data_IF_402287470033
#
_entry.id   IF_402287470033
#
_cell.length_a   1.000
_cell.length_b   1.000
_cell.length_c   1.000
_cell.angle_alpha   90.00
_cell.angle_beta   90.00
_cell.angle_gamma   90.00
#
_symmetry.space_group_name_H-M   'P 1'
#
loop_
_entity.id
_entity.type
_entity.pdbx_description
1 polymer ?
#
# COMPACT_ATOMS: atom_id res chain seq x y z
N UNK A 1 28.57 -15.02 -29.24
CA UNK A 1 27.60 -14.52 -28.17
C UNK A 1 28.00 -14.99 -27.13
N UNK A 2 28.71 -14.03 -25.70
CA UNK A 2 28.51 -14.55 -24.37
C UNK A 2 27.31 -14.85 -23.50
N UNK A 3 27.54 -15.80 -22.62
CA UNK A 3 26.53 -16.32 -21.85
C UNK A 3 26.27 -14.88 -20.79
N UNK A 4 25.19 -14.46 -20.46
CA UNK A 4 24.70 -13.90 -19.43
C UNK A 4 24.09 -14.88 -18.45
N UNK A 5 24.24 -14.22 -17.35
CA UNK A 5 23.30 -14.64 -16.16
C UNK A 5 21.65 -13.84 -15.91
N UNK A 6 21.05 -15.14 -15.51
CA UNK A 6 19.25 -14.62 -15.49
C UNK A 6 19.09 -14.98 -13.81
N UNK A 7 18.42 -14.19 -13.61
CA UNK A 7 18.08 -14.96 -12.10
C UNK A 7 17.03 -15.20 -11.93
N UNK A 8 16.22 -15.78 -11.22
CA UNK A 8 15.09 -16.15 -10.86
C UNK A 8 14.86 -15.69 -9.85
N UNK A 9 14.04 -14.55 -9.01
CA UNK A 9 14.02 -13.93 -7.92
C UNK A 9 12.57 -13.96 -7.61
N UNK A 10 12.22 -15.09 -6.15
CA UNK A 10 11.03 -14.91 -5.59
C UNK A 10 10.85 -13.34 -4.64
N UNK A 11 9.86 -12.71 -5.07
CA UNK A 11 9.07 -11.77 -4.23
C UNK A 11 7.80 -11.94 -3.54
N UNK A 12 8.15 -11.71 -2.39
CA UNK A 12 7.37 -12.11 -1.20
C UNK A 12 6.56 -10.88 -0.59
N UNK A 13 5.23 -10.28 -0.81
CA UNK A 13 4.94 -9.36 0.21
C UNK A 13 5.18 -9.75 1.25
N UNK A 14 5.55 -8.58 2.65
CA UNK A 14 5.96 -8.97 3.74
C UNK A 14 4.55 -8.83 4.71
N UNK A 15 3.39 -8.68 4.07
CA UNK A 15 2.35 -8.39 4.91
C UNK A 15 1.62 -9.76 4.92
N UNK A 16 1.99 -10.81 3.70
CA UNK A 16 1.01 -11.80 3.51
C UNK A 16 1.95 -12.81 2.52
N UNK A 17 2.39 -13.63 3.31
CA UNK A 17 3.41 -15.04 2.12
C UNK A 17 2.67 -15.31 1.02
N UNK A 18 1.38 -15.63 1.19
CA UNK A 18 0.72 -16.28 0.09
C UNK A 18 0.53 -14.85 -1.43
N UNK A 19 1.23 -13.91 -1.01
CA UNK A 19 1.21 -13.08 -2.28
C UNK A 19 2.15 -12.49 -2.59
N UNK A 20 2.63 -13.31 -3.59
CA UNK A 20 4.12 -13.62 -4.42
C UNK A 20 4.26 -13.27 -5.85
N UNK A 21 4.88 -12.92 -6.23
CA UNK A 21 5.78 -13.22 -7.87
C UNK A 21 6.88 -14.21 -8.05
N UNK A 22 7.38 -14.43 -8.83
CA UNK A 22 8.61 -15.13 -9.35
C UNK A 22 9.07 -14.52 -10.67
N UNK A 23 10.12 -13.71 -10.59
CA UNK A 23 10.44 -12.77 -11.42
C UNK A 23 11.66 -13.64 -12.51
N UNK A 24 12.07 -13.50 -13.54
CA UNK A 24 12.57 -13.59 -14.13
C UNK A 24 13.85 -12.53 -15.28
N UNK A 25 14.81 -12.31 -14.39
CA UNK A 25 15.54 -11.17 -15.35
C UNK A 25 17.17 -11.23 -14.99
N UNK A 26 17.48 -10.47 -16.71
CA UNK A 26 19.32 -10.99 -16.91
C UNK A 26 19.84 -9.87 -16.33
N UNK A 27 21.13 -10.19 -16.14
CA UNK A 27 21.95 -9.71 -15.09
C UNK A 27 22.34 -8.08 -15.70
N UNK A 28 22.47 -7.91 -16.80
CA UNK A 28 22.30 -6.28 -17.23
C UNK A 28 21.28 -5.51 -17.26
N UNK A 29 20.56 -5.79 -16.60
CA UNK A 29 18.96 -5.26 -16.14
C UNK A 29 19.51 -4.76 -14.75
N UNK A 30 18.59 -3.41 -14.44
CA UNK A 30 18.72 -2.88 -12.85
C UNK A 30 18.00 -3.67 -12.12
N UNK A 31 18.39 -2.49 -10.50
CA UNK A 31 16.93 -3.01 -9.86
C UNK A 31 15.87 -1.75 -10.18
N UNK A 32 16.35 -0.74 -11.04
CA UNK A 32 15.01 -0.22 -11.34
C UNK A 32 14.16 -1.02 -12.02
N UNK A 33 14.12 -2.12 -13.22
CA UNK A 33 13.82 -2.95 -13.72
C UNK A 33 13.04 -3.85 -12.95
N UNK A 34 13.72 -4.25 -12.47
CA UNK A 34 13.01 -5.26 -11.28
C UNK A 34 12.11 -4.58 -10.32
N UNK A 35 12.08 -3.26 -9.96
CA UNK A 35 10.88 -2.91 -9.18
C UNK A 35 9.69 -2.32 -10.55
N UNK A 36 9.88 -2.35 -11.76
CA UNK A 36 8.70 -1.95 -12.45
C UNK A 36 8.36 -3.26 -12.81
N UNK A 37 8.83 -4.49 -13.52
CA UNK A 37 8.42 -5.74 -12.91
C UNK A 37 7.87 -6.17 -12.24
N UNK A 38 8.32 -6.03 -10.73
CA UNK A 38 7.05 -6.08 -9.41
C UNK A 38 6.10 -5.48 -9.93
N UNK A 39 5.75 -3.95 -9.79
CA UNK A 39 4.94 -2.72 -9.53
C UNK A 39 3.71 -3.39 -10.56
N UNK A 40 4.02 -3.36 -11.97
CA UNK A 40 3.70 -3.62 -13.25
C UNK A 40 2.61 -4.96 -13.15
N UNK A 41 3.16 -6.11 -11.80
CA UNK A 41 2.61 -7.23 -11.88
C UNK A 41 1.73 -7.36 -10.83
N UNK A 42 1.69 -6.46 -9.93
CA UNK A 42 1.05 -6.37 -8.79
C UNK A 42 -0.38 -4.90 -9.07
N UNK A 43 -0.09 -4.13 -10.15
CA UNK A 43 -1.04 -3.20 -10.82
C UNK A 43 -0.52 -2.00 -9.47
N UNK A 44 0.27 -1.81 -9.58
CA UNK A 44 0.52 -0.79 -8.80
C UNK A 44 1.13 0.49 -9.30
N UNK A 45 1.34 1.45 -9.18
CA UNK A 45 1.71 3.04 -9.81
C UNK A 45 3.38 2.76 -9.92
N UNK A 46 4.00 3.78 -9.98
CA UNK A 46 5.83 3.92 -10.63
C UNK A 46 5.93 5.64 -10.25
N UNK A 47 5.45 5.96 -9.23
CA UNK A 47 5.66 7.75 -8.90
C UNK A 47 5.97 7.81 -7.65
N UNK A 48 6.00 6.90 -6.38
CA UNK A 48 6.43 6.83 -5.26
C UNK A 48 8.14 6.81 -5.39
N UNK A 49 8.63 7.54 -4.08
CA UNK A 49 9.98 7.05 -3.95
C UNK A 49 10.14 5.24 -2.93
N UNK A 50 11.20 4.63 -3.39
CA UNK A 50 11.69 3.46 -2.25
C UNK A 50 13.11 3.30 -2.42
N UNK A 51 13.65 2.37 -1.89
CA UNK A 51 14.79 1.83 -2.14
C UNK A 51 14.94 -0.06 -2.17
N UNK A 52 15.82 -0.40 -2.45
CA UNK A 52 15.97 -2.11 -2.05
C UNK A 52 17.27 -1.57 -1.09
N UNK A 53 17.42 -2.48 0.06
CA UNK A 53 18.16 -2.71 1.09
C UNK A 53 19.00 -4.61 0.81
N UNK A 54 19.74 -4.51 0.59
CA UNK A 54 21.00 -5.48 0.33
C UNK A 54 21.26 -6.28 1.44
N UNK A 55 21.06 -5.95 2.35
CA UNK A 55 21.33 -6.12 3.81
C UNK A 55 20.28 -7.02 4.47
N UNK A 56 19.70 -6.93 3.88
CA UNK A 56 17.88 -8.12 4.79
C UNK A 56 17.96 -7.77 5.89
N UNK A 57 17.76 -6.46 5.94
CA UNK A 57 17.18 -5.41 7.46
C UNK A 57 16.40 -4.61 6.98
N UNK A 58 15.55 -4.71 6.67
CA UNK A 58 14.33 -3.12 6.91
C UNK A 58 14.64 -1.74 7.38
N UNK A 59 15.56 -1.67 8.75
CA UNK A 59 15.49 -0.26 8.99
C UNK A 59 16.88 0.14 9.20
N UNK A 60 17.89 -0.93 8.45
CA UNK A 60 19.45 -0.67 9.32
C UNK A 60 20.70 -0.97 8.27
N UNK A 61 19.93 -1.24 7.06
CA UNK A 61 21.19 -1.53 6.13
C UNK A 61 22.20 -0.23 5.50
N UNK A 62 22.82 -0.65 5.60
CA UNK A 62 24.28 0.06 5.03
C UNK A 62 24.20 0.27 3.24
N UNK A 63 24.01 -1.01 3.11
CA UNK A 63 23.77 -1.81 1.56
C UNK A 63 22.26 -1.49 0.75
N UNK A 64 22.27 0.17 0.43
CA UNK A 64 21.01 0.24 0.28
C UNK A 64 21.10 0.94 -1.17
N UNK A 65 20.01 1.36 -2.02
CA UNK A 65 19.87 1.81 -3.42
C UNK A 65 18.29 2.24 -3.32
N UNK A 66 18.60 3.67 -3.60
CA UNK A 66 17.65 4.61 -3.70
C UNK A 66 17.08 5.00 -4.90
N UNK A 67 15.82 4.94 -4.95
CA UNK A 67 15.04 5.96 -6.55
C UNK A 67 14.81 7.82 -5.58
N UNK A 68 16.11 7.90 -5.49
CA UNK A 68 16.13 9.39 -4.75
C UNK A 68 16.27 10.39 -5.80
N UNK A 69 16.48 11.51 -5.88
CA UNK A 69 16.57 12.40 -6.81
C UNK A 69 18.34 13.20 -6.09
N UNK A 70 18.93 12.64 -4.65
CA UNK A 70 20.24 12.77 -4.28
C UNK A 70 20.86 11.68 -5.36
N UNK A 71 22.34 12.35 -6.31
CA UNK A 71 23.13 12.14 -6.51
C UNK A 71 24.22 11.07 -5.77
N UNK A 72 24.31 11.86 -4.26
CA UNK A 72 25.13 10.99 -3.43
C UNK A 72 24.83 9.87 -2.62
N UNK A 73 23.89 9.30 -2.91
CA UNK A 73 22.86 8.02 -2.71
C UNK A 73 23.16 6.47 -3.80
N UNK A 74 23.82 5.76 -3.47
CA UNK A 74 23.63 4.23 -4.63
C UNK A 74 22.32 4.11 -5.39
N UNK A 75 22.54 4.47 -6.78
CA UNK A 75 20.95 4.85 -7.29
C UNK A 75 20.66 2.98 -7.64
N UNK A 76 18.98 3.06 -7.69
CA UNK A 76 18.82 1.59 -8.64
C UNK A 76 18.81 1.34 -9.82
N UNK A 77 19.41 2.72 -10.68
CA UNK A 77 20.04 2.03 -12.01
C UNK A 77 21.38 1.11 -12.09
N UNK A 78 21.53 1.02 -10.98
CA UNK A 78 22.74 -0.34 -10.84
C UNK A 78 22.36 -1.37 -10.98
N UNK A 79 23.35 -2.14 -11.95
CA UNK A 79 22.45 -3.60 -12.63
C UNK A 79 22.75 -4.26 -11.78
N UNK A 80 21.85 -5.72 -11.72
CA UNK A 80 22.33 -6.84 -11.47
C UNK A 80 23.93 -7.28 -11.16
N UNK A 81 24.60 -7.67 -12.15
CA UNK A 81 25.67 -8.13 -12.07
C UNK A 81 26.81 -7.04 -11.07
N UNK A 82 25.97 -6.14 -11.10
CA UNK A 82 27.06 -5.52 -9.97
C UNK A 82 26.86 -5.92 -8.73
N UNK A 83 25.97 -6.61 -8.31
CA UNK A 83 25.65 -6.44 -6.74
C UNK A 83 26.06 -7.99 -6.45
N UNK A 84 26.55 -8.36 -7.06
CA UNK A 84 27.14 -9.96 -6.79
C UNK A 84 26.21 -11.22 -6.46
N UNK A 85 24.98 -11.10 -6.85
CA UNK A 85 23.65 -11.80 -6.34
C UNK A 85 23.98 -13.38 -6.45
N UNK A 86 23.72 -14.49 -5.47
CA UNK A 86 24.25 -15.65 -5.20
C UNK A 86 22.79 -16.23 -5.32
N UNK A 87 23.03 -18.16 -5.72
CA UNK A 87 21.13 -18.46 -4.66
C UNK A 87 21.82 -18.89 -3.52
N UNK A 88 19.79 -18.06 -2.97
CA UNK A 88 19.65 -18.29 -1.72
C UNK A 88 19.98 -16.92 -1.18
N UNK A 89 20.91 -15.65 -1.81
CA UNK A 89 20.73 -14.73 -1.30
C UNK A 89 19.40 -14.08 -1.00
N UNK A 90 19.19 -13.00 -0.07
CA UNK A 90 17.99 -12.45 0.40
C UNK A 90 18.08 -10.85 0.41
N UNK A 91 17.24 -10.14 -0.20
CA UNK A 91 17.25 -8.81 0.53
C UNK A 91 15.82 -8.09 -0.09
N UNK A 92 15.86 -6.82 0.18
CA UNK A 92 14.62 -6.23 0.24
C UNK A 92 14.27 -4.88 -0.44
N UNK A 93 12.77 -5.03 -0.72
CA UNK A 93 12.29 -3.70 -1.55
C UNK A 93 11.62 -2.99 -0.20
N UNK A 94 11.48 -1.89 -0.42
CA UNK A 94 10.84 -0.75 0.70
C UNK A 94 9.99 0.25 -0.42
N UNK A 95 8.46 -0.62 -1.05
CA UNK A 95 8.21 0.55 -1.84
C UNK A 95 7.08 1.87 -1.16
N UNK A 96 7.10 2.95 -1.67
CA UNK A 96 6.38 3.90 -0.99
C UNK A 96 6.62 4.36 -0.11
N UNK A 97 7.61 5.46 0.64
CA UNK A 97 8.09 5.41 2.10
C UNK A 97 6.42 6.52 2.86
N UNK A 98 5.30 6.65 2.20
CA UNK A 98 4.15 6.96 2.91
C UNK A 98 3.50 6.10 3.42
N UNK A 99 3.51 4.68 2.36
CA UNK A 99 2.56 3.51 2.86
C UNK A 99 3.30 2.20 3.31
N UNK A 100 4.39 2.05 3.34
CA UNK A 100 5.66 1.35 3.88
C UNK A 100 4.97 -0.42 3.24
N UNK A 101 4.80 -0.18 1.86
CA UNK A 101 4.68 -1.67 0.86
C UNK A 101 6.45 -2.26 1.29
N UNK A 102 6.68 -3.65 1.84
CA UNK A 102 7.66 -4.47 2.43
C UNK A 102 7.75 -5.25 1.12
N UNK A 103 8.86 -6.17 0.65
CA UNK A 103 8.78 -7.22 -0.17
C UNK A 103 10.15 -7.71 0.05
N UNK A 104 10.08 -9.02 0.34
CA UNK A 104 11.42 -9.70 0.61
C UNK A 104 11.40 -10.70 -0.59
N UNK A 105 12.94 -10.48 -1.29
CA UNK A 105 13.19 -10.79 -2.37
C UNK A 105 14.55 -11.79 -2.06
N UNK A 106 14.13 -12.96 -2.93
CA UNK A 106 15.13 -14.75 -2.89
C UNK A 106 15.66 -14.76 -4.38
N UNK A 107 17.10 -14.97 -4.36
CA UNK A 107 17.36 -15.90 -5.14
C UNK A 107 17.53 -17.00 -5.24
N UNK A 108 16.15 -17.70 -6.43
CA UNK A 108 16.08 -18.79 -6.47
C UNK A 108 16.86 -19.26 -7.47
N UNK A 109 17.31 -18.96 -8.15
CA UNK A 109 17.96 -19.71 -9.46
C UNK A 109 19.10 -18.58 -10.48
N UNK A 110 20.10 -19.15 -10.62
CA UNK A 110 21.14 -18.07 -11.62
C UNK A 110 21.28 -19.41 -12.71
N UNK A 111 20.91 -18.92 -13.68
CA UNK A 111 21.69 -19.51 -15.29
C UNK A 111 22.25 -19.06 -16.32
N UNK A 112 23.10 -19.54 -17.16
CA UNK A 112 23.85 -18.60 -17.79
C UNK A 112 23.01 -18.83 -19.11
N UNK A 113 22.38 -18.01 -20.43
CA UNK A 113 22.17 -18.40 -21.61
C UNK A 113 22.25 -17.19 -22.49
N UNK A 114 22.42 -17.79 -23.59
CA UNK A 114 22.07 -16.35 -24.68
C UNK A 114 21.27 -15.70 -25.16
N UNK A 115 20.34 -16.87 -24.75
CA UNK A 115 19.01 -16.59 -25.35
C UNK A 115 17.65 -15.70 -23.78
N UNK A 116 17.99 -14.87 -23.76
CA UNK A 116 16.71 -14.04 -22.93
C UNK A 116 16.44 -12.69 -23.28
N UNK A 117 15.62 -12.13 -23.60
CA UNK A 117 14.58 -10.83 -23.86
C UNK A 117 14.66 -9.97 -22.71
N UNK A 118 13.40 -9.83 -22.51
CA UNK A 118 13.11 -9.05 -21.21
C UNK A 118 12.61 -9.44 -19.98
N UNK A 119 12.69 -8.84 -18.90
CA UNK A 119 12.25 -9.32 -17.66
C UNK A 119 10.81 -9.64 -17.86
N UNK A 120 10.34 -10.63 -16.88
CA UNK A 120 9.29 -11.51 -16.73
C UNK A 120 8.36 -11.99 -16.21
N UNK A 121 7.54 -11.95 -15.44
CA UNK A 121 6.98 -12.72 -14.36
C UNK A 121 6.49 -13.98 -14.79
N UNK A 122 7.16 -15.02 -14.31
CA UNK A 122 7.29 -16.64 -14.39
C UNK A 122 5.86 -17.13 -13.48
N UNK A 123 5.53 -16.75 -12.43
CA UNK A 123 4.72 -17.24 -11.69
C UNK A 123 4.02 -15.61 -10.37
N UNK A 124 2.51 -16.15 -10.55
CA UNK A 124 2.04 -15.35 -9.85
C UNK A 124 1.48 -15.59 -9.02
N UNK A 125 0.74 -15.48 -7.47
CA UNK A 125 0.12 -15.73 -6.45
C UNK A 125 -0.79 -14.57 -5.73
N UNK A 126 -1.76 -14.38 -5.30
CA UNK A 126 -2.33 -13.08 -4.68
C UNK A 126 -2.40 -11.81 -5.94
N UNK A 127 -3.25 -11.26 -5.00
CA UNK A 127 -3.29 -9.73 -5.55
C UNK A 127 -3.31 -8.87 -4.26
N UNK A 128 -2.98 -7.65 -4.80
CA UNK A 128 -2.72 -6.25 -4.02
C UNK A 128 -3.68 -5.54 -4.47
N UNK A 129 -3.98 -4.61 -4.02
CA UNK A 129 -4.42 -3.14 -3.97
C UNK A 129 -3.50 -2.25 -3.30
N UNK A 130 -3.39 -1.23 -4.03
CA UNK A 130 -2.15 -0.28 -3.62
C UNK A 130 -3.10 0.91 -2.71
N UNK A 131 -4.00 1.32 -3.14
CA UNK A 131 -5.09 2.09 -2.30
C UNK A 131 -6.35 1.87 -2.47
N UNK A 132 -7.16 1.59 -1.19
CA UNK A 132 -8.87 1.69 -1.34
C UNK A 132 -9.18 2.81 -2.23
N UNK A 133 -10.12 2.60 -3.30
CA UNK A 133 -10.86 3.51 -4.31
C UNK A 133 -11.96 4.31 -3.10
N UNK A 134 -11.94 5.41 -3.79
CA UNK A 134 -13.60 6.05 -2.82
C UNK A 134 -14.73 4.99 -3.15
N UNK A 135 -14.81 3.81 -3.92
CA UNK A 135 -15.70 3.43 -4.38
C UNK A 135 -15.71 1.79 -3.48
N UNK A 136 -14.29 1.76 -2.76
CA UNK A 136 -14.43 0.69 -1.99
C UNK A 136 -14.81 0.59 -0.48
N UNK A 137 -15.01 2.09 -0.24
CA UNK A 137 -15.62 2.51 0.87
C UNK A 137 -17.50 2.24 1.03
N UNK A 138 -17.91 2.22 -0.52
CA UNK A 138 -19.24 1.91 -1.07
C UNK A 138 -19.84 0.25 -0.83
N UNK A 139 -18.90 -0.46 -0.79
CA UNK A 139 -19.09 -1.99 0.02
C UNK A 139 -19.08 -2.52 1.00
N UNK A 140 -18.07 -1.73 2.05
CA UNK A 140 -18.19 -1.89 3.54
C UNK A 140 -19.70 -1.27 4.52
N UNK A 141 -20.16 -0.45 3.20
CA UNK A 141 -21.48 -0.17 4.34
C UNK A 141 -22.67 -0.92 4.38
N UNK A 142 -21.95 -2.22 4.86
CA UNK A 142 -23.03 -3.33 4.90
C UNK A 142 -23.38 -3.51 6.47
N UNK A 143 -22.88 -3.24 7.38
CA UNK A 143 -23.10 -3.28 8.85
C UNK A 143 -24.81 -2.45 8.59
N UNK A 144 -25.95 -2.89 9.34
CA UNK A 144 -26.84 -2.56 9.77
C UNK A 144 -26.79 -1.56 11.21
N UNK A 145 -25.29 -1.51 11.12
CA UNK A 145 -24.59 -0.36 12.41
C UNK A 145 -24.54 0.93 11.85
N UNK A 146 -23.95 1.15 11.06
CA UNK A 146 -23.58 2.60 10.06
C UNK A 146 -25.03 3.23 9.68
N UNK A 147 -26.10 3.65 10.85
CA UNK A 147 -27.31 4.01 10.69
C UNK A 147 -27.36 5.82 10.20
N UNK A 148 -26.13 6.05 10.30
CA UNK A 148 -26.06 8.30 10.33
C UNK A 148 -24.53 8.21 9.48
N UNK A 149 -24.39 8.20 8.13
CA UNK A 149 -23.84 8.91 7.29
C UNK A 149 -23.80 10.46 7.18
N UNK A 150 -23.24 11.28 8.18
CA UNK A 150 -23.72 12.75 7.77
C UNK A 150 -22.97 13.22 6.51
N UNK A 151 -23.48 14.01 5.72
CA UNK A 151 -22.85 14.34 4.27
C UNK A 151 -22.08 15.87 4.88
N UNK A 152 -20.92 15.64 4.47
CA UNK A 152 -19.60 17.15 4.72
C UNK A 152 -18.26 16.35 5.04
N UNK A 153 -17.78 18.27 4.74
CA UNK A 153 -16.14 17.51 5.63
C UNK A 153 -16.05 17.75 7.09
N UNK A 154 -15.43 16.11 7.58
CA UNK A 154 -15.30 16.42 8.98
C UNK A 154 -14.75 17.47 9.91
N UNK A 155 -14.16 18.43 8.58
CA UNK A 155 -13.80 19.74 9.64
C UNK A 155 -14.72 20.87 9.58
N UNK A 156 -15.88 20.65 8.52
CA UNK A 156 -16.85 21.35 9.13
C UNK A 156 -17.68 21.43 10.45
N UNK A 157 -18.00 22.93 10.88
CA UNK A 157 -19.18 23.29 12.05
C UNK A 157 -20.64 23.23 11.55
N UNK A 158 -21.19 22.70 12.20
CA UNK A 158 -22.99 22.77 12.50
C UNK A 158 -23.45 22.84 13.86
N UNK A 159 -24.75 23.64 13.70
CA UNK A 159 -25.07 24.81 15.09
C UNK A 159 -25.97 23.50 15.11
N UNK A 160 -26.10 23.07 16.69
CA UNK A 160 -26.63 21.82 17.46
C UNK A 160 -27.36 22.36 18.23
N UNK A 161 -28.80 22.72 19.14
CA UNK A 161 -28.96 23.06 20.52
C UNK A 161 -28.17 24.53 20.62
N UNK A 162 -27.93 25.57 19.37
CA UNK A 162 -27.30 27.25 19.97
C UNK A 162 -25.67 26.85 20.66
N UNK A 163 -25.45 25.55 19.81
CA UNK A 163 -23.96 25.34 20.16
C UNK A 163 -23.20 25.06 18.45
N UNK A 164 -22.00 25.61 18.16
CA UNK A 164 -21.31 24.85 16.79
C UNK A 164 -20.58 23.75 17.48
N UNK A 165 -20.63 22.42 16.57
CA UNK A 165 -19.83 21.02 16.61
C UNK A 165 -19.08 20.91 15.75
N UNK A 166 -18.26 20.15 15.82
CA UNK A 166 -17.61 19.77 14.95
C UNK A 166 -18.32 18.80 14.34
N UNK A 167 -18.41 17.94 12.82
CA UNK A 167 -19.00 17.16 12.17
C UNK A 167 -18.66 15.39 12.25
N UNK A 168 -17.00 15.78 12.96
CA UNK A 168 -16.39 14.79 13.51
C UNK A 168 -17.09 14.59 14.55
N UNK A 169 -17.20 15.42 15.58
CA UNK A 169 -17.55 15.30 17.26
C UNK A 169 -19.05 14.35 17.10
N UNK A 170 -19.96 15.78 16.16
CA UNK A 170 -21.01 14.98 16.57
C UNK A 170 -21.23 13.41 15.76
N UNK A 171 -20.65 13.07 14.65
CA UNK A 171 -20.83 11.55 14.06
C UNK A 171 -20.06 10.85 15.39
N UNK A 172 -19.22 11.01 15.89
CA UNK A 172 -18.65 10.50 17.44
C UNK A 172 -19.99 9.69 18.19
N UNK A 173 -20.59 11.05 18.97
CA UNK A 173 -21.31 11.25 19.27
C UNK A 173 -22.23 10.41 19.24
N UNK A 174 -23.01 10.36 18.05
CA UNK A 174 -24.11 9.53 17.82
C UNK A 174 -23.84 8.28 17.49
N UNK A 175 -22.37 7.60 17.03
CA UNK A 175 -22.35 6.42 17.35
C UNK A 175 -21.61 5.76 18.29
N UNK A 176 -22.19 6.91 19.26
CA UNK A 176 -21.75 6.09 20.86
C UNK A 176 -22.82 5.58 21.58
N UNK A 177 -23.82 6.36 21.41
CA UNK A 177 -25.25 5.32 22.21
C UNK A 177 -26.63 6.33 21.11
N UNK A 178 -27.17 5.23 20.87
CA UNK A 178 -28.59 5.98 20.55
C UNK A 178 -30.04 4.81 20.72
N UNK A 179 -30.91 5.89 20.66
CA UNK A 179 -32.53 4.89 21.04
C UNK A 179 -33.38 4.97 20.20
N UNK A 180 -34.15 4.01 20.10
CA UNK A 180 -34.90 4.27 18.04
C UNK A 180 -36.36 4.56 19.64
N UNK A 181 -37.07 5.57 19.21
CA UNK A 181 -38.33 5.75 19.66
C UNK A 181 -39.10 6.67 18.35
N UNK A 182 -40.58 6.01 18.47
CA UNK A 182 -41.49 6.29 17.70
C UNK A 182 -40.66 6.31 15.94
N UNK A 183 -40.35 5.13 15.95
CA UNK A 183 -39.65 5.32 14.22
C UNK A 183 -38.78 6.42 14.18
N UNK A 184 -38.01 6.84 14.98
CA UNK A 184 -37.06 8.27 15.08
C UNK A 184 -35.73 7.94 15.74
N UNK A 185 -34.55 8.16 15.48
CA UNK A 185 -33.25 7.54 16.10
C UNK A 185 -33.07 9.01 16.95
N UNK A 186 -33.18 8.64 18.28
CA UNK A 186 -32.75 9.86 19.76
C UNK A 186 -31.29 9.74 20.15
N UNK A 187 -30.56 10.77 19.71
CA UNK A 187 -28.96 11.05 20.31
C UNK A 187 -28.89 11.76 21.69
N UNK A 188 -28.11 11.70 22.20
CA UNK A 188 -27.04 12.57 22.99
C UNK A 188 -26.53 13.28 22.57
N UNK A 189 -26.32 14.58 21.67
CA UNK A 189 -25.40 15.52 21.51
C UNK A 189 -25.14 16.99 22.58
N UNK A 190 -23.71 16.88 23.12
CA UNK A 190 -23.39 18.10 23.95
C UNK A 190 -24.69 17.77 25.55
N UNK A 191 -24.99 16.69 25.52
CA UNK A 191 -25.78 16.51 27.10
C UNK A 191 -27.20 17.02 26.20
N UNK A 192 -27.83 16.79 25.17
CA UNK A 192 -29.05 17.23 24.89
C UNK A 192 -29.74 16.37 24.01
N UNK A 193 -31.08 16.01 24.29
CA UNK A 193 -31.68 14.83 23.39
C UNK A 193 -31.60 15.25 22.26
N UNK A 194 -31.24 15.27 20.61
CA UNK A 194 -31.84 15.65 19.59
C UNK A 194 -32.35 13.98 18.69
N UNK A 195 -33.39 14.17 17.69
CA UNK A 195 -33.42 13.19 16.41
C UNK A 195 -33.20 13.59 14.86
N UNK A 196 -32.72 12.02 14.53
CA UNK A 196 -32.15 12.02 13.17
C UNK A 196 -32.95 12.59 12.64
N UNK A 197 -34.46 13.06 12.60
CA UNK A 197 -35.30 13.82 11.60
C UNK A 197 -34.80 15.02 12.04
N UNK A 198 -34.28 15.91 13.06
CA UNK A 198 -34.19 17.49 13.57
C UNK A 198 -32.41 17.82 12.89
N UNK A 199 -31.85 16.70 13.05
CA UNK A 199 -29.96 16.44 12.51
C UNK A 199 -30.15 16.90 11.18
N UNK A 200 -31.19 16.21 10.49
CA UNK A 200 -31.28 16.06 8.78
C UNK A 200 -32.14 17.24 8.20
N UNK A 201 -32.35 18.01 9.04
CA UNK A 201 -32.93 19.73 8.99
C UNK A 201 -31.68 20.78 9.05
N UNK A 202 -30.86 20.27 9.94
CA UNK A 202 -30.10 21.26 10.15
C UNK A 202 -28.60 21.52 9.33
N UNK A 203 -28.39 20.26 8.90
CA UNK A 203 -28.03 19.50 7.43
C UNK A 203 -28.43 20.01 6.22
#
# INVERSE_FOLDING_TARGET
>A
MTKKEVYELKVVYDGDSEIFRVIKIREDHSLEDLAKTLLKSIKFDYDHMYLFNMDNNYYQGENTYERSLDSSKPSVKISLKDLALKKGMKFQLWYDFGDDWFFNITVLNIEKTTKFDKPRVMKSQGKLKQYQTFDDYEEDFNDENDLFALQGDPKDTVEINGKEILLSELLSQMNSSHEEIDDDYVFTVNGKKITLTEINKIM
#
